data_IF_811379356925
#
_entry.id   IF_811379356925
#
_cell.length_a   1.000
_cell.length_b   1.000
_cell.length_c   1.000
_cell.angle_alpha   90.00
_cell.angle_beta   90.00
_cell.angle_gamma   90.00
#
_symmetry.space_group_name_H-M   'P 1'
#
loop_
_entity.id
_entity.type
_entity.pdbx_description
1 polymer ?
#
# COMPACT_ATOMS: atom_id res chain seq x y z
N UNK A 1 -2.46 19.05 23.14
CA UNK A 1 -2.99 18.50 22.68
C UNK A 1 -3.18 18.71 21.14
N UNK A 2 -1.96 18.52 20.22
CA UNK A 2 -1.76 18.78 18.94
C UNK A 2 -3.09 18.51 17.91
N UNK A 3 -3.57 19.55 17.15
CA UNK A 3 -4.37 18.79 16.35
C UNK A 3 -3.83 18.71 15.21
N UNK A 4 -4.22 17.44 15.02
CA UNK A 4 -4.20 16.58 13.64
C UNK A 4 -5.08 17.31 12.78
N UNK A 5 -4.74 18.13 11.64
CA UNK A 5 -5.66 18.32 10.36
C UNK A 5 -5.41 16.99 9.69
N UNK A 6 -7.03 16.39 9.64
CA UNK A 6 -7.92 15.19 9.07
C UNK A 6 -7.96 15.06 7.72
N UNK A 7 -6.57 14.75 7.16
CA UNK A 7 -6.76 14.56 5.87
C UNK A 7 -6.85 12.76 5.67
N UNK A 8 -7.84 11.90 5.19
CA UNK A 8 -8.41 10.40 5.51
C UNK A 8 -8.30 9.98 4.06
N UNK A 9 -7.08 9.87 3.46
CA UNK A 9 -7.12 8.96 2.61
C UNK A 9 -8.05 7.73 2.35
N UNK A 10 -8.88 7.78 1.04
CA UNK A 10 -9.95 6.48 1.31
C UNK A 10 -9.08 5.36 0.32
N UNK A 11 -8.65 4.40 0.70
CA UNK A 11 -7.97 3.14 -0.09
C UNK A 11 -8.63 1.71 -0.06
N UNK A 12 -8.45 1.27 -0.59
CA UNK A 12 -8.56 0.27 -0.78
C UNK A 12 -7.07 -1.05 -0.95
N UNK A 13 -6.45 -1.94 0.21
CA UNK A 13 -5.72 -2.13 0.32
C UNK A 13 -6.00 -3.96 0.42
N UNK A 14 -5.31 -4.44 -1.03
CA UNK A 14 -5.12 -6.00 -0.92
C UNK A 14 -4.48 -6.12 -0.14
N UNK A 15 -4.33 -6.31 1.00
CA UNK A 15 -3.80 -7.32 1.67
C UNK A 15 -4.47 -8.89 1.66
N UNK A 16 -3.29 -9.04 1.18
CA UNK A 16 -3.73 -10.89 1.40
C UNK A 16 -3.86 -11.49 2.56
N UNK A 17 -4.65 -11.66 3.20
CA UNK A 17 -5.32 -11.87 4.70
C UNK A 17 -4.86 -13.22 4.47
N UNK A 18 -3.19 -13.63 4.66
CA UNK A 18 -3.55 -14.60 5.31
C UNK A 18 -3.46 -15.39 6.65
N UNK A 19 -4.53 -15.17 7.77
CA UNK A 19 -4.38 -15.50 8.15
C UNK A 19 -6.27 -15.14 8.88
N UNK A 20 -6.76 -16.37 8.19
CA UNK A 20 -8.70 -16.54 8.62
C UNK A 20 -8.63 -16.73 9.68
N UNK A 21 -9.51 -16.55 10.74
CA UNK A 21 -10.37 -17.69 11.83
C UNK A 21 -10.13 -16.95 13.41
N UNK A 22 -11.60 -16.52 13.94
CA UNK A 22 -12.38 -16.59 14.74
C UNK A 22 -12.14 -16.25 16.20
N UNK A 23 -12.64 -15.65 16.66
CA UNK A 23 -13.47 -15.41 18.13
C UNK A 23 -12.37 -14.64 19.13
N UNK A 24 -12.04 -13.65 19.30
CA UNK A 24 -11.56 -12.87 20.91
C UNK A 24 -11.93 -13.40 21.58
N UNK A 25 -11.32 -13.58 23.24
CA UNK A 25 -11.13 -12.84 24.10
C UNK A 25 -10.52 -12.28 24.86
N UNK A 26 -11.10 -11.22 25.69
CA UNK A 26 -10.51 -9.85 26.31
C UNK A 26 -9.46 -9.41 26.54
N UNK A 27 -8.33 -8.92 26.60
CA UNK A 27 -7.26 -8.80 27.27
C UNK A 27 -7.01 -8.10 28.65
N UNK A 28 -6.35 -8.84 29.50
CA UNK A 28 -5.91 -8.80 30.64
C UNK A 28 -5.13 -7.23 30.87
N UNK A 29 -4.75 -6.91 32.64
CA UNK A 29 -4.28 -5.66 32.51
C UNK A 29 -3.28 -5.53 32.53
N UNK A 30 -2.44 -3.97 31.45
CA UNK A 30 -1.55 -4.03 31.56
C UNK A 30 -1.09 -3.19 32.61
N UNK A 31 0.65 -3.79 33.71
CA UNK A 31 1.41 -2.76 34.61
C UNK A 31 1.86 -1.45 34.19
N UNK A 32 1.93 -0.46 35.38
CA UNK A 32 2.20 0.92 35.38
C UNK A 32 3.72 1.23 34.80
N UNK A 33 4.21 2.21 33.67
CA UNK A 33 5.54 2.32 33.73
C UNK A 33 5.65 3.75 34.49
N UNK A 34 6.70 4.22 35.10
CA UNK A 34 7.35 5.06 35.76
C UNK A 34 7.37 6.67 35.06
N UNK A 35 7.38 7.93 35.68
CA UNK A 35 7.28 9.05 35.07
C UNK A 35 8.50 9.03 35.15
N UNK A 36 8.65 10.16 33.98
CA UNK A 36 10.55 11.57 33.93
C UNK A 36 10.03 12.75 33.78
N UNK A 37 10.65 13.57 34.45
CA UNK A 37 10.35 15.08 34.74
C UNK A 37 10.47 15.80 33.86
N UNK A 38 9.97 17.21 33.69
CA UNK A 38 10.18 18.51 32.58
C UNK A 38 11.12 18.87 32.01
N UNK A 39 10.89 19.71 30.87
CA UNK A 39 11.74 20.66 30.78
C UNK A 39 10.70 22.08 29.34
N UNK A 40 10.98 23.21 29.91
CA UNK A 40 10.85 24.21 29.68
C UNK A 40 9.25 24.80 28.84
N UNK A 41 8.93 25.74 29.69
CA UNK A 41 7.62 27.15 28.77
C UNK A 41 7.73 27.33 27.60
N UNK A 42 6.94 27.00 26.75
CA UNK A 42 6.27 27.60 25.66
C UNK A 42 4.94 28.77 25.51
N UNK A 43 5.19 30.22 25.54
CA UNK A 43 4.45 31.10 25.31
C UNK A 43 2.83 31.05 25.09
N UNK A 44 1.93 31.44 25.56
CA UNK A 44 0.47 31.31 26.11
C UNK A 44 0.05 31.42 24.14
N UNK A 45 -0.85 30.20 23.69
CA UNK A 45 -1.10 30.54 22.95
C UNK A 45 -2.96 31.21 23.08
N UNK A 46 -3.14 32.06 22.36
CA UNK A 46 -4.52 32.45 22.51
C UNK A 46 -5.78 31.01 22.33
N UNK A 47 -6.58 30.98 23.02
CA UNK A 47 -8.11 30.62 22.77
C UNK A 47 -8.39 30.29 21.49
N UNK A 48 -7.78 28.86 20.68
CA UNK A 48 -8.57 28.44 19.77
C UNK A 48 -9.81 27.68 19.78
N UNK A 49 -10.90 28.54 19.44
CA UNK A 49 -12.03 28.16 19.11
C UNK A 49 -12.44 26.71 18.76
N UNK A 50 -12.88 25.85 19.97
CA UNK A 50 -13.71 24.88 19.48
C UNK A 50 -14.71 24.97 18.54
N UNK A 51 -14.90 24.47 17.39
CA UNK A 51 -16.04 25.13 16.61
C UNK A 51 -16.62 23.98 16.79
N UNK A 52 -17.47 24.59 18.11
CA UNK A 52 -19.27 23.79 18.18
C UNK A 52 -20.29 24.31 17.60
N UNK A 53 -20.07 23.17 16.04
CA UNK A 53 -21.14 23.29 15.28
C UNK A 53 -22.77 23.44 15.60
N UNK A 54 -23.19 24.71 15.26
CA UNK A 54 -24.73 24.51 15.77
C UNK A 54 -25.54 23.06 15.13
N UNK A 55 -25.76 22.31 16.15
CA UNK A 55 -27.10 21.29 15.75
C UNK A 55 -27.80 21.91 14.34
N UNK A 56 -27.42 21.13 13.11
CA UNK A 56 -28.42 21.38 11.95
C UNK A 56 -27.46 21.85 10.60
N UNK A 57 -26.12 22.59 10.68
CA UNK A 57 -25.27 22.61 9.41
C UNK A 57 -24.80 21.12 9.41
N UNK A 58 -24.37 21.20 7.78
CA UNK A 58 -23.81 20.28 7.36
C UNK A 58 -22.09 20.66 7.10
N UNK A 59 -21.08 19.44 7.18
CA UNK A 59 -20.35 20.17 7.42
C UNK A 59 -19.83 19.77 5.72
N UNK A 60 -18.57 20.50 5.25
CA UNK A 60 -18.54 20.80 3.84
C UNK A 60 -17.39 19.63 3.58
N UNK A 61 -17.35 19.07 2.53
CA UNK A 61 -16.50 17.64 2.15
C UNK A 61 -16.14 18.23 0.74
N UNK A 62 -14.52 18.10 -0.02
CA UNK A 62 -14.56 17.57 -1.55
C UNK A 62 -14.09 15.98 -1.28
N UNK A 63 -14.55 15.12 -2.08
CA UNK A 63 -14.66 13.48 -3.09
C UNK A 63 -13.92 13.52 -3.80
N UNK A 64 -12.53 13.51 -3.77
CA UNK A 64 -11.93 13.66 -4.93
C UNK A 64 -11.91 11.91 -5.91
N UNK A 65 -12.68 11.79 -6.68
CA UNK A 65 -12.23 10.58 -7.61
C UNK A 65 -11.62 9.76 -8.42
N UNK A 66 -11.27 9.29 -8.83
CA UNK A 66 -10.48 8.49 -9.97
C UNK A 66 -10.83 8.85 -11.41
N UNK A 67 -9.94 9.65 -12.27
CA UNK A 67 -10.25 9.72 -13.59
C UNK A 67 -10.34 8.14 -14.32
N UNK A 68 -9.63 7.33 -13.78
CA UNK A 68 -9.74 6.09 -14.54
C UNK A 68 -10.20 5.02 -13.61
N UNK A 69 -10.18 4.06 -14.58
CA UNK A 69 -10.56 2.25 -14.34
C UNK A 69 -9.23 1.81 -14.07
N UNK A 70 -9.46 0.92 -12.32
CA UNK A 70 -8.24 0.27 -11.12
C UNK A 70 -8.97 -1.09 -11.06
N UNK A 71 -8.10 -1.73 -11.03
CA UNK A 71 -8.61 -3.22 -10.06
C UNK A 71 -9.04 -3.15 -8.69
N UNK A 72 -8.72 -2.08 -8.19
CA UNK A 72 -9.08 -1.43 -6.60
C UNK A 72 -10.50 -1.18 -6.82
N UNK A 73 -10.59 -0.03 -7.74
CA UNK A 73 -11.83 0.83 -7.82
C UNK A 73 -12.32 0.41 -9.38
N UNK A 74 -12.94 -0.68 -9.91
CA UNK A 74 -13.83 -0.50 -11.07
C UNK A 74 -14.79 0.05 -11.68
N UNK A 75 -15.21 1.08 -11.42
CA UNK A 75 -16.10 2.55 -11.39
C UNK A 75 -16.16 3.37 -10.33
N UNK A 76 -14.65 3.90 -10.45
CA UNK A 76 -14.67 5.42 -9.37
C UNK A 76 -15.58 6.22 -8.82
N UNK A 77 -16.06 6.47 -10.06
CA UNK A 77 -17.25 7.92 -10.31
C UNK A 77 -18.21 6.85 -9.44
N UNK A 78 -19.12 5.82 -9.75
CA UNK A 78 -20.25 5.30 -9.21
C UNK A 78 -20.00 4.73 -7.69
N UNK A 79 -18.80 4.38 -7.61
CA UNK A 79 -18.54 3.90 -6.33
C UNK A 79 -18.46 5.50 -5.33
N UNK A 80 -17.75 6.59 -5.61
CA UNK A 80 -18.00 7.86 -4.88
C UNK A 80 -19.20 8.16 -4.87
N UNK A 81 -20.41 8.18 -5.90
CA UNK A 81 -21.39 8.85 -5.72
C UNK A 81 -21.98 7.98 -4.42
N UNK A 82 -21.93 6.74 -4.31
CA UNK A 82 -22.00 5.68 -3.11
C UNK A 82 -21.52 5.98 -2.20
N UNK A 83 -20.33 6.64 -2.09
CA UNK A 83 -19.79 7.15 -0.45
C UNK A 83 -20.18 8.24 0.09
N UNK A 84 -20.91 9.57 -0.97
CA UNK A 84 -20.89 10.70 -1.18
C UNK A 84 -22.30 10.36 -0.41
N UNK A 85 -23.35 9.83 -1.04
CA UNK A 85 -24.56 9.40 -0.38
C UNK A 85 -24.75 8.96 0.93
N UNK A 86 -23.69 7.72 1.21
CA UNK A 86 -22.99 7.52 2.89
C UNK A 86 -23.06 8.74 3.67
N UNK A 87 -21.83 9.47 3.13
CA UNK A 87 -20.90 10.27 4.01
C UNK A 87 -22.20 12.01 3.82
N UNK A 88 -23.20 12.08 3.40
CA UNK A 88 -24.59 12.84 3.05
C UNK A 88 -25.42 12.10 4.26
N UNK A 89 -25.37 11.40 4.94
CA UNK A 89 -26.32 10.45 5.77
C UNK A 89 -25.64 10.89 7.10
N UNK A 90 -24.43 11.05 7.33
CA UNK A 90 -23.62 11.08 8.04
C UNK A 90 -23.13 12.70 8.67
N UNK A 91 -23.89 13.74 7.66
CA UNK A 91 -23.63 14.54 8.33
C UNK A 91 -23.34 16.02 7.62
N UNK A 92 -22.08 15.29 6.34
CA UNK A 92 -21.75 16.12 5.45
C UNK A 92 -21.70 16.75 3.90
N UNK A 93 -21.88 17.80 3.49
CA UNK A 93 -21.98 18.05 2.49
C UNK A 93 -21.01 18.08 1.17
N UNK A 94 -21.40 16.62 0.80
CA UNK A 94 -19.57 16.47 -0.14
C UNK A 94 -19.99 16.81 -1.32
N UNK A 95 -18.91 17.64 -1.82
CA UNK A 95 -18.88 18.04 -3.32
C UNK A 95 -18.09 16.74 -4.13
N UNK A 96 -18.17 16.26 -4.72
CA UNK A 96 -17.49 14.96 -5.58
C UNK A 96 -16.97 16.53 -6.72
N UNK A 97 -15.58 16.22 -6.28
CA UNK A 97 -14.41 16.73 -7.78
C UNK A 97 -13.68 15.59 -8.52
N UNK A 98 -13.44 15.59 -9.61
CA UNK A 98 -12.48 15.14 -10.50
C UNK A 98 -11.09 15.91 -11.18
N UNK A 99 -10.23 16.10 -10.59
CA UNK A 99 -8.55 16.30 -10.65
C UNK A 99 -8.00 16.35 -11.87
N UNK A 100 -8.39 16.82 -12.75
CA UNK A 100 -7.54 16.48 -14.08
C UNK A 100 -7.80 14.63 -14.79
N UNK A 101 -6.23 14.35 -15.68
CA UNK A 101 -6.42 13.06 -16.06
C UNK A 101 -5.28 12.51 -14.86
N UNK A 102 -5.05 10.64 -15.19
CA UNK A 102 -4.76 9.95 -13.95
C UNK A 102 -2.85 10.80 -13.31
N UNK A 103 -1.76 10.95 -14.29
CA UNK A 103 -0.96 12.08 -14.18
C UNK A 103 -1.25 12.77 -13.64
N UNK A 104 -2.17 14.01 -14.07
CA UNK A 104 -2.64 15.15 -13.01
C UNK A 104 -2.75 15.33 -11.63
N UNK A 105 -3.66 13.94 -11.41
CA UNK A 105 -4.21 13.43 -10.42
C UNK A 105 -3.45 12.80 -9.24
N UNK A 106 -2.18 12.64 -9.75
CA UNK A 106 -1.05 11.77 -8.91
C UNK A 106 0.00 12.90 -9.01
N UNK A 107 0.13 13.80 -9.85
CA UNK A 107 0.85 15.27 -9.60
C UNK A 107 0.38 15.65 -8.05
N UNK A 108 -1.69 16.44 -8.08
CA UNK A 108 -1.80 16.98 -7.30
C UNK A 108 -1.65 16.61 -6.05
N UNK A 109 -2.44 14.69 -5.96
CA UNK A 109 -1.60 14.24 -4.19
C UNK A 109 -0.45 14.06 -4.02
N UNK A 110 0.41 14.05 -5.10
CA UNK A 110 1.96 14.01 -4.58
C UNK A 110 1.92 15.28 -3.62
N UNK A 111 1.85 16.55 -3.76
CA UNK A 111 1.92 17.98 -3.57
C UNK A 111 1.04 18.28 -2.80
N UNK A 112 0.13 17.03 -1.97
CA UNK A 112 -0.89 17.68 -0.86
C UNK A 112 -1.80 18.89 -1.30
N UNK A 113 -1.97 18.72 -2.47
CA UNK A 113 -2.96 19.61 -3.46
C UNK A 113 -4.57 19.37 -3.74
N UNK A 114 -4.71 17.93 -3.04
CA UNK A 114 -6.37 17.61 -2.93
C UNK A 114 -6.78 17.66 -1.79
N UNK A 115 -7.11 19.27 -1.94
CA UNK A 115 -8.03 19.48 -0.19
C UNK A 115 -9.35 18.92 0.11
N UNK A 116 -9.54 17.53 0.60
CA UNK A 116 -10.10 16.84 1.10
C UNK A 116 -10.09 15.56 1.09
N UNK A 117 -10.71 14.76 0.76
CA UNK A 117 -10.93 13.24 1.34
C UNK A 117 -10.65 12.59 -0.80
N UNK A 118 -9.54 11.90 -0.92
CA UNK A 118 -9.22 11.09 -2.05
C UNK A 118 -9.17 9.37 -2.12
N UNK A 119 -9.73 9.47 -3.56
CA UNK A 119 -9.76 7.95 -3.73
C UNK A 119 -8.18 7.73 -4.13
N UNK A 120 -7.81 6.52 -3.80
CA UNK A 120 -6.64 5.55 -4.40
C UNK A 120 -6.40 4.66 -3.79
N UNK A 121 -5.88 3.30 -4.49
CA UNK A 121 -5.54 1.99 -4.02
C UNK A 121 -3.84 1.94 -4.73
N UNK A 122 -3.98 0.63 -4.21
CA UNK A 122 -2.79 -0.02 -4.27
C UNK A 122 -2.76 -1.77 -4.44
N UNK A 123 -2.14 -2.00 -5.19
CA UNK A 123 -1.39 -3.44 -5.73
C UNK A 123 -0.49 -3.72 -5.24
N UNK A 124 -0.13 -4.75 -4.52
CA UNK A 124 1.15 -5.39 -4.03
C UNK A 124 2.37 -5.83 -5.42
N UNK A 125 3.56 -5.31 -5.30
CA UNK A 125 3.99 -5.60 -6.33
C UNK A 125 5.17 -6.54 -6.40
N UNK A 126 5.22 -6.89 -5.07
CA UNK A 126 6.10 -8.13 -4.50
C UNK A 126 5.77 -9.33 -3.64
N UNK A 127 4.70 -9.23 -3.30
CA UNK A 127 4.61 -9.67 -2.17
C UNK A 127 4.87 -9.83 -1.01
N UNK A 128 5.97 -9.21 -0.40
CA UNK A 128 6.26 -8.73 0.82
C UNK A 128 5.43 -7.70 1.42
N UNK A 129 4.57 -7.47 2.87
CA UNK A 129 4.01 -6.34 3.57
C UNK A 129 4.00 -5.11 3.24
N UNK A 130 6.19 -5.01 3.17
CA UNK A 130 6.85 -3.68 3.30
C UNK A 130 6.36 -2.89 1.82
N UNK A 131 5.57 -3.46 0.46
CA UNK A 131 5.31 -2.79 -0.29
C UNK A 131 3.80 -2.08 -0.31
N UNK A 132 3.30 -2.69 0.89
CA UNK A 132 2.12 -1.93 1.21
C UNK A 132 2.13 -0.72 2.17
N UNK A 133 2.75 -1.33 3.11
CA UNK A 133 2.85 -0.41 4.63
C UNK A 133 4.04 0.63 4.35
N UNK A 134 5.57 -0.29 4.43
CA UNK A 134 6.42 1.11 4.23
C UNK A 134 6.62 2.13 3.57
N UNK A 135 5.97 1.69 2.12
CA UNK A 135 6.02 2.65 0.73
C UNK A 135 5.45 4.03 0.70
N UNK A 136 4.22 3.87 2.19
CA UNK A 136 3.12 4.72 2.38
C UNK A 136 3.34 5.32 3.49
N UNK A 137 4.04 4.43 4.46
CA UNK A 137 3.79 5.17 6.21
C UNK A 137 5.63 4.72 6.73
N UNK A 138 6.66 4.36 6.02
CA UNK A 138 7.63 4.45 6.48
C UNK A 138 8.80 5.84 6.45
N UNK A 139 9.94 5.81 7.03
CA UNK A 139 10.55 6.95 7.32
C UNK A 139 10.69 7.29 5.70
N UNK A 140 10.66 8.39 5.12
CA UNK A 140 11.62 8.98 3.59
C UNK A 140 12.77 9.58 4.14
N UNK A 141 13.68 9.49 3.10
CA UNK A 141 14.91 9.88 3.27
C UNK A 141 15.64 10.82 3.78
N UNK A 142 14.62 12.18 3.81
CA UNK A 142 14.51 12.97 4.84
C UNK A 142 14.51 13.34 6.52
N UNK A 143 13.60 11.68 6.79
CA UNK A 143 13.43 11.70 8.27
C UNK A 143 14.71 10.96 9.07
N UNK A 144 15.55 10.66 7.95
CA UNK A 144 16.72 9.51 8.64
C UNK A 144 17.93 10.28 8.54
N UNK A 145 17.80 11.07 9.92
CA UNK A 145 18.82 12.12 9.64
C UNK A 145 19.66 11.15 10.96
N UNK A 146 20.93 10.76 10.65
CA UNK A 146 21.95 10.35 11.82
C UNK A 146 21.91 8.95 11.11
N UNK A 147 22.79 8.38 12.41
CA UNK A 147 23.01 6.67 11.97
C UNK A 147 21.68 5.70 13.20
N UNK A 148 21.50 6.62 14.25
CA UNK A 148 20.24 6.06 15.24
C UNK A 148 18.77 6.18 14.61
N UNK A 149 18.57 4.45 14.16
CA UNK A 149 17.32 4.77 13.92
C UNK A 149 16.10 5.18 14.70
N UNK A 150 16.59 5.03 16.54
CA UNK A 150 15.78 5.09 17.25
C UNK A 150 15.31 6.62 17.56
N UNK A 151 16.26 7.57 16.58
CA UNK A 151 16.30 9.37 16.83
C UNK A 151 15.54 9.49 15.47
N UNK A 152 15.04 8.71 14.77
CA UNK A 152 14.27 9.05 13.52
C UNK A 152 13.12 9.86 14.14
N UNK A 153 12.51 10.93 13.23
CA UNK A 153 11.15 11.16 13.31
C UNK A 153 10.43 11.08 12.13
N UNK A 154 9.05 10.92 11.79
CA UNK A 154 8.54 11.27 10.50
C UNK A 154 8.03 12.39 10.48
N UNK A 155 8.55 12.92 9.59
CA UNK A 155 7.65 14.46 9.10
C UNK A 155 6.51 13.69 8.75
N UNK A 156 5.99 15.21 8.39
CA UNK A 156 4.32 15.07 7.76
C UNK A 156 4.32 15.01 6.23
N UNK A 157 3.83 13.65 5.84
CA UNK A 157 4.44 13.51 4.46
C UNK A 157 3.04 14.34 3.06
N UNK A 158 3.01 14.96 2.58
CA UNK A 158 2.17 16.20 1.68
C UNK A 158 1.31 14.36 0.79
N UNK A 159 1.95 13.94 0.40
CA UNK A 159 1.97 12.61 -0.70
C UNK A 159 0.66 11.93 -0.07
N UNK A 160 0.95 11.89 1.48
CA UNK A 160 -0.31 10.68 2.46
C UNK A 160 -1.26 11.33 3.10
N UNK A 161 -1.39 12.59 2.67
CA UNK A 161 -2.25 13.76 3.48
C UNK A 161 -1.56 13.81 4.89
N UNK A 162 -0.33 14.19 4.74
CA UNK A 162 0.31 14.71 6.03
C UNK A 162 0.45 13.65 7.06
N UNK A 163 -0.25 12.73 6.77
CA UNK A 163 0.07 11.73 7.84
C UNK A 163 1.57 11.51 8.33
N UNK A 164 2.15 11.79 9.65
CA UNK A 164 2.94 11.10 10.48
C UNK A 164 2.82 10.86 11.59
N UNK A 165 3.01 9.38 11.65
CA UNK A 165 3.29 8.43 12.80
C UNK A 165 4.96 8.19 13.17
N UNK A 166 5.90 8.49 14.25
CA UNK A 166 6.82 7.79 14.44
C UNK A 166 7.23 6.57 14.68
N UNK A 167 6.26 5.84 15.54
CA UNK A 167 5.96 4.92 16.25
C UNK A 167 5.85 3.47 14.73
N UNK A 168 5.17 4.34 13.99
CA UNK A 168 4.47 3.23 12.77
C UNK A 168 5.66 3.31 11.84
N UNK A 169 6.23 4.26 11.75
CA UNK A 169 7.57 4.42 10.68
C UNK A 169 8.83 3.18 11.22
N UNK A 170 9.11 3.75 12.51
CA UNK A 170 9.81 2.78 13.27
C UNK A 170 9.76 1.50 13.24
N UNK A 171 8.13 1.05 13.58
CA UNK A 171 8.04 -0.48 13.22
C UNK A 171 8.44 -1.10 11.87
N UNK A 172 7.90 -0.47 11.53
CA UNK A 172 8.29 -0.74 9.91
C UNK A 172 9.59 -0.78 9.15
N UNK A 173 10.26 0.20 9.85
CA UNK A 173 11.51 0.17 9.49
C UNK A 173 12.09 -1.06 10.31
N UNK A 174 11.68 -1.66 11.10
CA UNK A 174 12.31 -2.91 12.32
C UNK A 174 11.96 -3.78 11.23
N UNK A 175 10.97 -3.70 11.11
CA UNK A 175 10.34 -5.30 10.16
C UNK A 175 10.80 -5.16 8.66
N UNK A 176 11.35 -4.38 7.91
CA UNK A 176 12.17 -4.24 6.99
C UNK A 176 13.44 -4.91 6.89
N UNK A 177 14.39 -4.79 7.84
CA UNK A 177 15.51 -5.06 8.29
C UNK A 177 15.48 -6.25 9.51
N UNK A 178 14.60 -7.25 9.60
CA UNK A 178 14.60 -8.39 10.17
C UNK A 178 14.23 -9.61 9.54
N UNK A 179 15.14 -10.65 8.95
CA UNK A 179 15.17 -11.57 8.26
C UNK A 179 13.79 -12.43 9.03
N UNK A 180 13.49 -12.91 10.35
CA UNK A 180 12.61 -13.62 10.97
C UNK A 180 10.99 -13.42 10.31
N UNK A 181 10.80 -14.00 9.36
CA UNK A 181 9.47 -13.63 9.17
C UNK A 181 8.29 -13.81 9.75
N UNK A 182 8.18 -14.55 11.18
CA UNK A 182 7.52 -14.34 12.23
C UNK A 182 7.34 -13.38 13.08
N UNK A 183 8.50 -12.75 13.25
CA UNK A 183 8.82 -11.65 13.86
C UNK A 183 8.01 -10.18 13.03
N UNK A 184 8.31 -10.00 12.20
CA UNK A 184 8.03 -9.20 10.81
C UNK A 184 6.33 -9.43 11.12
N UNK A 185 5.92 -10.12 11.34
CA UNK A 185 4.53 -10.48 10.69
C UNK A 185 3.48 -9.87 12.11
N UNK A 186 4.42 -10.15 13.21
CA UNK A 186 3.81 -9.54 14.40
C UNK A 186 3.65 -7.84 14.42
N UNK A 187 4.84 -7.29 13.86
CA UNK A 187 5.34 -5.60 13.85
C UNK A 187 4.47 -5.33 12.50
N UNK A 188 4.34 -6.25 11.61
CA UNK A 188 3.21 -5.76 10.79
C UNK A 188 1.44 -5.31 11.20
N UNK A 189 1.10 -6.25 12.09
CA UNK A 189 -0.02 -6.42 12.54
C UNK A 189 -0.15 -6.02 13.73
N UNK A 190 1.08 -5.18 14.60
CA UNK A 190 0.83 -3.70 15.39
C UNK A 190 0.84 -2.77 14.99
N UNK A 191 1.34 -2.38 13.29
CA UNK A 191 1.41 -1.29 12.54
C UNK A 191 -0.02 -1.42 11.62
N UNK A 192 -0.71 -2.45 11.39
CA UNK A 192 -2.49 -2.20 10.93
C UNK A 192 -2.91 -1.82 11.62
N UNK A 193 -2.65 -2.06 13.42
CA UNK A 193 -3.75 -1.79 14.52
C UNK A 193 -3.77 -0.53 15.00
N UNK A 194 -2.46 0.51 14.52
CA UNK A 194 -2.05 1.86 14.91
C UNK A 194 -2.64 2.03 14.06
N UNK A 195 -2.76 1.74 12.38
CA UNK A 195 -3.00 3.05 11.88
C UNK A 195 -4.48 2.66 11.24
N UNK A 196 -5.17 1.78 11.79
CA UNK A 196 -6.60 1.34 12.28
C UNK A 196 -7.16 2.79 13.74
N UNK A 197 -6.42 2.31 14.50
CA UNK A 197 -6.59 3.89 15.32
C UNK A 197 -5.96 4.84 15.26
N UNK A 198 -5.57 5.38 14.30
CA UNK A 198 -5.32 6.14 14.09
C UNK A 198 -6.07 7.26 12.90
N UNK A 199 -6.87 6.46 11.98
CA UNK A 199 -7.86 6.15 11.26
C UNK A 199 -7.14 6.60 10.31
N UNK A 200 -6.25 6.58 9.89
CA UNK A 200 -5.10 7.02 8.90
C UNK A 200 -5.63 6.99 7.20
N UNK A 201 -6.42 6.17 7.00
CA UNK A 201 -7.16 5.71 5.99
C UNK A 201 -8.56 5.26 6.14
N UNK A 202 -9.53 5.71 5.50
CA UNK A 202 -10.63 4.83 5.15
C UNK A 202 -10.48 3.76 4.38
N UNK A 203 -10.69 2.45 4.94
CA UNK A 203 -10.21 1.26 3.96
C UNK A 203 -11.75 0.69 3.49
N UNK A 204 -11.63 0.34 2.19
CA UNK A 204 -12.91 0.03 1.82
C UNK A 204 -13.23 -1.32 1.60
N UNK A 205 -12.09 -1.57 0.64
CA UNK A 205 -12.43 -3.09 0.08
C UNK A 205 -11.11 -3.78 -0.34
N UNK A 206 -11.04 -5.01 -1.04
CA UNK A 206 -10.22 -5.34 -1.57
C UNK A 206 -10.88 -6.19 -2.98
N UNK A 207 -10.22 -5.95 -3.95
CA UNK A 207 -10.97 -6.85 -5.34
C UNK A 207 -10.23 -8.25 -5.79
N UNK A 208 -10.91 -9.28 -5.89
CA UNK A 208 -10.14 -9.57 -7.38
C UNK A 208 -10.61 -9.64 -8.65
N UNK A 209 -9.11 -9.43 -9.42
CA UNK A 209 -9.35 -9.04 -10.84
C UNK A 209 -10.00 -10.38 -11.60
N UNK A 210 -11.18 -10.18 -12.53
CA UNK A 210 -11.44 -11.36 -13.20
C UNK A 210 -11.05 -11.29 -14.39
N UNK A 211 -9.99 -12.68 -14.94
CA UNK A 211 -9.42 -13.06 -15.74
C UNK A 211 -10.77 -13.96 -16.95
N UNK A 212 -10.68 -13.35 -17.91
CA UNK A 212 -11.37 -14.08 -18.85
C UNK A 212 -10.84 -14.58 -19.98
N UNK A 213 -10.93 -15.81 -20.09
CA UNK A 213 -9.63 -16.43 -21.27
C UNK A 213 -11.09 -17.01 -22.37
N UNK A 214 -10.84 -17.44 -23.60
CA UNK A 214 -11.30 -18.47 -24.50
C UNK A 214 -11.54 -19.56 -24.25
N UNK A 215 -12.32 -20.35 -24.23
CA UNK A 215 -12.33 -21.88 -23.81
C UNK A 215 -11.41 -22.44 -24.50
N UNK A 216 -10.75 -22.27 -25.83
CA UNK A 216 -9.27 -22.98 -26.48
C UNK A 216 -7.86 -22.84 -25.74
N UNK A 217 -7.89 -21.75 -24.69
CA UNK A 217 -7.15 -21.66 -23.57
C UNK A 217 -6.54 -22.62 -22.28
N UNK A 218 -5.72 -23.16 -22.11
CA UNK A 218 -5.13 -23.76 -20.85
C UNK A 218 -3.94 -23.67 -20.35
N UNK A 219 -3.68 -24.07 -19.49
CA UNK A 219 -1.96 -23.86 -18.16
C UNK A 219 -2.03 -22.46 -17.80
N UNK A 220 -2.84 -21.36 -18.04
CA UNK A 220 -2.63 -20.45 -17.55
C UNK A 220 -2.80 -20.19 -15.87
N UNK A 221 -1.86 -19.62 -15.02
CA UNK A 221 -2.11 -19.34 -13.91
C UNK A 221 -1.86 -18.27 -13.19
N UNK A 222 -3.16 -17.62 -12.71
CA UNK A 222 -2.98 -16.69 -11.99
C UNK A 222 -2.35 -16.03 -11.12
N UNK A 223 -0.91 -15.02 -11.17
CA UNK A 223 -0.19 -14.53 -10.39
C UNK A 223 -0.78 -13.74 -9.09
N UNK A 224 -0.39 -13.59 -7.72
CA UNK A 224 -1.30 -12.65 -6.84
C UNK A 224 -0.33 -11.46 -7.30
N UNK A 225 0.43 -11.13 -7.68
CA UNK A 225 1.58 -9.81 -7.99
C UNK A 225 1.45 -9.52 -9.52
N UNK A 226 1.12 -9.89 -10.60
CA UNK A 226 0.46 -10.12 -11.69
C UNK A 226 1.74 -9.76 -12.74
N UNK A 227 2.88 -10.40 -12.00
CA UNK A 227 4.26 -11.08 -12.50
C UNK A 227 3.38 -12.53 -13.10
N UNK A 228 2.66 -12.44 -14.52
CA UNK A 228 2.04 -13.18 -14.86
C UNK A 228 3.17 -14.20 -16.06
N UNK A 229 2.90 -15.24 -15.65
CA UNK A 229 4.08 -16.67 -16.52
C UNK A 229 3.33 -17.30 -17.40
N UNK A 230 3.74 -17.07 -18.60
CA UNK A 230 3.21 -17.85 -20.04
C UNK A 230 3.56 -19.26 -20.53
N UNK A 231 4.51 -19.47 -19.95
CA UNK A 231 5.42 -20.67 -20.13
C UNK A 231 4.47 -22.09 -19.60
N UNK A 232 3.46 -22.29 -19.40
CA UNK A 232 2.52 -23.27 -19.13
C UNK A 232 1.13 -23.30 -19.84
N UNK A 233 1.05 -21.92 -20.92
CA UNK A 233 -0.01 -21.74 -21.65
C UNK A 233 -0.11 -22.07 -23.00
N UNK A 234 -0.94 -22.75 -23.20
CA UNK A 234 -1.48 -23.31 -24.38
C UNK A 234 -2.83 -22.71 -25.10
N UNK A 235 -2.94 -23.18 -26.40
CA UNK A 235 -3.82 -22.53 -27.01
C UNK A 235 -4.45 -23.53 -28.22
N UNK A 236 -5.66 -23.96 -28.16
CA UNK A 236 -6.12 -25.35 -29.37
C UNK A 236 -6.05 -24.57 -30.34
N UNK A 237 -5.47 -25.87 -31.43
CA UNK A 237 -5.32 -25.04 -32.71
C UNK A 237 -4.70 -23.77 -33.24
N UNK A 238 -3.49 -23.43 -32.13
CA UNK A 238 -2.96 -21.90 -32.63
C UNK A 238 -1.57 -21.86 -31.47
N UNK A 239 -0.70 -21.62 -32.19
CA UNK A 239 0.59 -21.71 -31.34
C UNK A 239 1.17 -19.96 -31.21
N UNK A 240 -0.09 -19.23 -31.24
CA UNK A 240 -0.32 -17.86 -30.55
C UNK A 240 -1.06 -17.97 -29.63
N UNK A 241 -0.41 -17.39 -28.44
CA UNK A 241 -1.68 -16.62 -27.61
C UNK A 241 -1.40 -15.42 -27.40
N UNK A 242 -2.94 -14.50 -27.08
CA UNK A 242 -3.03 -13.23 -27.15
C UNK A 242 -3.59 -12.68 -25.95
N UNK A 243 -3.12 -11.65 -25.06
CA UNK A 243 -3.22 -11.81 -23.63
C UNK A 243 -3.60 -10.12 -23.81
N UNK A 244 -5.05 -9.61 -23.32
CA UNK A 244 -5.09 -8.16 -22.89
C UNK A 244 -4.49 -7.54 -21.64
N UNK A 245 -4.16 -6.66 -22.20
CA UNK A 245 -2.99 -5.99 -20.81
C UNK A 245 -3.79 -4.67 -20.52
N UNK A 246 -3.81 -3.74 -19.63
CA UNK A 246 -4.86 -2.89 -19.24
C UNK A 246 -3.72 -1.61 -19.52
N UNK A 247 -2.82 -1.75 -19.80
CA UNK A 247 -2.08 -0.24 -20.56
C UNK A 247 -0.57 -0.87 -21.02
N UNK A 248 0.12 0.06 -21.68
CA UNK A 248 1.50 -0.37 -22.42
C UNK A 248 2.35 -0.41 -21.30
N UNK A 249 3.62 -0.78 -21.43
CA UNK A 249 4.70 -1.19 -20.61
C UNK A 249 5.37 0.07 -20.80
N UNK A 250 5.80 0.71 -19.39
CA UNK A 250 6.78 1.90 -19.35
C UNK A 250 7.87 1.97 -19.67
N UNK A 251 8.54 1.11 -19.76
CA UNK A 251 9.83 0.75 -19.94
C UNK A 251 10.29 -0.88 -19.67
N UNK A 252 11.19 -1.81 -20.16
CA UNK A 252 11.41 -3.37 -20.32
C UNK A 252 12.67 -3.29 -18.97
N UNK A 253 13.23 -2.58 -18.26
CA UNK A 253 14.36 -2.39 -17.60
C UNK A 253 14.06 -3.25 -16.46
N UNK A 254 13.17 -4.90 -15.53
CA UNK A 254 13.54 -4.72 -15.04
C UNK A 254 13.82 -4.26 -13.26
N UNK A 255 15.22 -3.66 -13.75
CA UNK A 255 15.54 -3.13 -11.98
C UNK A 255 15.05 -1.67 -12.56
N UNK A 256 14.76 -1.43 -12.98
CA UNK A 256 13.68 0.22 -12.88
C UNK A 256 12.52 0.28 -12.80
N UNK A 257 11.32 -0.40 -13.00
CA UNK A 257 10.30 -0.71 -13.05
C UNK A 257 9.87 -0.86 -11.95
N UNK A 258 8.49 -0.52 -11.70
CA UNK A 258 7.43 -1.11 -10.18
C UNK A 258 6.48 -1.27 -10.75
N UNK A 259 6.13 -1.56 -11.74
CA UNK A 259 4.43 -2.02 -12.28
C UNK A 259 4.25 -3.44 -13.00
N UNK A 260 3.39 -3.71 -13.04
CA UNK A 260 2.79 -4.88 -13.60
C UNK A 260 3.10 -5.01 -14.48
N UNK A 261 2.49 -3.89 -15.86
CA UNK A 261 2.39 -4.38 -17.33
C UNK A 261 3.77 -4.26 -17.97
N UNK A 262 4.63 -3.50 -17.18
CA UNK A 262 6.58 -3.84 -17.49
C UNK A 262 6.82 -5.48 -17.18
N UNK A 263 6.44 -5.64 -16.18
CA UNK A 263 6.84 -7.14 -15.32
C UNK A 263 5.67 -8.62 -16.19
N UNK A 264 5.40 -8.11 -16.67
CA UNK A 264 3.80 -8.98 -17.13
C UNK A 264 5.64 -9.42 -18.78
N UNK A 265 5.47 -8.52 -19.56
CA UNK A 265 6.69 -8.01 -20.60
C UNK A 265 7.67 -9.27 -19.83
N UNK A 266 8.60 -8.32 -19.23
CA UNK A 266 10.18 -8.57 -19.26
C UNK A 266 10.33 -9.86 -18.42
N UNK A 267 9.25 -10.53 -17.62
CA UNK A 267 8.98 -12.11 -17.46
C UNK A 267 8.88 -13.09 -18.26
N UNK A 268 8.59 -12.68 -19.74
CA UNK A 268 8.27 -13.51 -20.79
C UNK A 268 9.88 -13.76 -21.12
N UNK A 269 10.81 -13.03 -21.43
CA UNK A 269 11.88 -12.16 -22.38
C UNK A 269 13.03 -12.09 -21.52
N UNK A 270 13.10 -12.46 -20.07
CA UNK A 270 14.07 -12.34 -19.26
C UNK A 270 14.08 -13.24 -18.06
N UNK A 271 15.40 -14.22 -17.60
CA UNK A 271 15.11 -15.34 -16.86
C UNK A 271 16.06 -14.72 -15.44
N UNK A 272 14.73 -14.50 -14.59
CA UNK A 272 15.69 -13.83 -13.47
C UNK A 272 15.92 -15.00 -12.04
N UNK A 273 16.63 -14.98 -11.07
CA UNK A 273 17.23 -15.35 -10.71
C UNK A 273 16.45 -16.35 -9.85
N UNK A 274 15.33 -15.84 -9.49
CA UNK A 274 14.16 -16.53 -8.30
C UNK A 274 13.11 -15.51 -9.23
N UNK A 275 11.66 -16.15 -9.12
CA UNK A 275 10.73 -16.15 -9.52
C UNK A 275 9.65 -16.60 -8.28
N UNK A 276 8.26 -16.40 -8.79
CA UNK A 276 7.21 -16.87 -7.62
C UNK A 276 6.79 -18.27 -8.12
N UNK A 277 6.86 -19.69 -7.60
CA UNK A 277 5.90 -20.44 -7.37
C UNK A 277 4.57 -19.62 -8.23
N UNK A 278 4.04 -20.81 -8.71
CA UNK A 278 2.69 -20.49 -10.06
C UNK A 278 1.58 -20.20 -8.98
N UNK A 279 1.24 -19.07 -8.75
CA UNK A 279 -0.63 -18.90 -7.99
C UNK A 279 0.09 -18.32 -6.72
N UNK A 280 1.32 -17.78 -6.66
CA UNK A 280 1.71 -17.79 -5.50
C UNK A 280 2.53 -16.99 -4.93
N UNK A 281 3.13 -15.97 -3.92
CA UNK A 281 4.35 -14.96 -3.48
C UNK A 281 5.76 -15.78 -2.77
N UNK A 282 5.25 -16.79 -2.92
CA UNK A 282 6.61 -17.75 -2.24
C UNK A 282 7.63 -17.83 -3.49
N UNK A 283 9.14 -17.05 -3.22
CA UNK A 283 9.99 -17.45 -4.27
C UNK A 283 10.50 -18.56 -4.30
N UNK A 284 11.14 -18.76 -5.31
CA UNK A 284 11.50 -20.42 -5.89
C UNK A 284 13.12 -20.14 -6.68
N UNK A 285 13.64 -21.00 -6.42
CA UNK A 285 15.18 -20.60 -7.24
C UNK A 285 14.53 -20.46 -9.08
N UNK A 286 15.19 -20.05 -10.16
CA UNK A 286 14.74 -19.67 -11.46
C UNK A 286 16.32 -20.11 -11.74
N UNK A 287 16.61 -18.81 -12.77
CA UNK A 287 18.31 -19.08 -13.28
C UNK A 287 19.39 -19.74 -11.57
N UNK A 288 19.17 -18.83 -10.78
CA UNK A 288 19.38 -19.75 -9.78
C UNK A 288 19.19 -20.87 -9.50
N UNK A 289 20.53 -22.22 -8.85
CA UNK A 289 19.99 -22.98 -7.89
C UNK A 289 19.60 -22.57 -6.56
N UNK A 290 20.22 -21.54 -6.02
CA UNK A 290 20.77 -20.96 -4.40
C UNK A 290 20.60 -19.97 -4.33
N UNK A 291 21.11 -18.71 -3.52
CA UNK A 291 21.05 -17.87 -2.88
C UNK A 291 21.55 -18.11 -1.53
N UNK A 292 22.67 -17.08 -1.20
CA UNK A 292 23.35 -17.31 0.12
C UNK A 292 23.85 -16.10 0.71
N UNK A 293 22.75 -15.08 1.91
CA UNK A 293 23.50 -13.71 1.86
C UNK A 293 24.79 -13.99 2.86
N UNK A 294 25.37 -12.65 3.18
CA UNK A 294 26.09 -12.84 4.30
C UNK A 294 25.24 -12.73 5.28
N UNK A 295 26.01 -12.27 6.85
CA UNK A 295 25.13 -11.83 8.02
C UNK A 295 23.96 -11.00 7.60
N UNK A 296 24.63 -9.65 7.27
CA UNK A 296 23.96 -8.31 7.24
C UNK A 296 23.04 -8.15 5.79
N UNK A 297 22.92 -9.51 5.39
CA UNK A 297 21.93 -9.15 4.27
C UNK A 297 22.33 -7.75 3.16
N UNK A 298 24.00 -7.54 3.08
CA UNK A 298 24.23 -6.90 2.39
C UNK A 298 24.92 -7.56 1.12
N UNK A 299 25.12 -8.65 1.05
CA UNK A 299 26.04 -9.08 0.16
C UNK A 299 24.98 -10.48 -0.17
N UNK A 300 24.62 -11.17 -1.45
CA UNK A 300 24.26 -12.55 -2.14
C UNK A 300 25.14 -13.26 -2.48
N UNK A 301 25.58 -14.65 -2.42
CA UNK A 301 26.04 -14.96 -3.34
C UNK A 301 25.50 -16.42 -3.91
N UNK A 302 25.08 -16.59 -5.26
CA UNK A 302 24.34 -17.10 -6.24
C UNK A 302 25.09 -18.41 -6.43
N UNK A 303 24.67 -19.34 -6.73
CA UNK A 303 24.74 -20.91 -7.28
C UNK A 303 24.14 -20.78 -8.74
N UNK A 304 24.46 -20.75 -10.21
CA UNK A 304 23.35 -20.69 -11.37
C UNK A 304 23.49 -22.29 -11.75
N UNK A 305 22.30 -22.21 -12.48
CA UNK A 305 22.05 -23.69 -13.33
C UNK A 305 23.16 -23.68 -14.19
N UNK A 306 23.42 -24.83 -14.87
CA UNK A 306 24.21 -25.09 -16.07
C UNK A 306 23.12 -25.05 -17.22
N UNK A 307 23.47 -23.83 -18.38
CA UNK A 307 23.13 -23.82 -19.02
C UNK A 307 23.57 -24.79 -20.63
#
# INVERSE_FOLDING_TARGET
MSKKLFFILISVLMIGSFALGACAPAPAPVEEVEEVEEVEEVEEVEEEEVVEEAVGEKIPLTLYYMPVTRFYYPSPKEIAEGMAADMANAGFDVQLELAGDWPTYLGLRREGNLDGLYMLGWGGDNGDPDNFLNYFFGFAGDDRVGDDASAWVKSPEAREGWYANTDVAYLLYQASINPDQAAREAMYKQVENLLHEDVARIWVAHNNTPLVFSSSVSGYVPQPVGADYFEGVTVEGSDTFVFGRGGDSVQLDPAVVTDGESFRVTGQILEPLYQYEPGSTKPIPALAESCTANAESTEWVCALRQG
#
